data_IF_044690416977
#
_entry.id   IF_044690416977
#
_cell.length_a   1.000
_cell.length_b   1.000
_cell.length_c   1.000
_cell.angle_alpha   90.00
_cell.angle_beta   90.00
_cell.angle_gamma   90.00
#
_symmetry.space_group_name_H-M   'P 1'
#
loop_
_entity.id
_entity.type
_entity.pdbx_description
1 polymer ?
#
# COMPACT_ATOMS: atom_id res chain seq x y z
N UNK A 1 -6.54 14.48 32.57
CA UNK A 1 -7.79 13.63 31.63
C UNK A 1 -7.99 14.18 30.10
N UNK A 2 -6.97 13.75 29.14
CA UNK A 2 -7.56 13.96 27.85
C UNK A 2 -8.47 13.09 27.13
N UNK A 3 -9.67 13.86 26.57
CA UNK A 3 -10.25 13.46 25.90
C UNK A 3 -9.74 12.23 24.69
N UNK A 4 -9.79 11.33 24.39
CA UNK A 4 -9.63 10.60 23.72
C UNK A 4 -10.71 10.05 21.91
N UNK A 5 -10.66 11.22 21.70
CA UNK A 5 -11.73 11.73 20.61
C UNK A 5 -10.53 11.22 19.61
N UNK A 6 -10.22 10.34 19.35
CA UNK A 6 -9.27 10.51 17.99
C UNK A 6 -9.21 8.94 17.03
N UNK A 7 -10.76 9.41 16.03
CA UNK A 7 -11.45 8.60 15.38
C UNK A 7 -10.65 8.65 14.09
N UNK A 8 -9.83 8.18 13.81
CA UNK A 8 -8.99 8.32 12.48
C UNK A 8 -10.01 7.70 11.12
N UNK A 9 -10.16 8.61 10.21
CA UNK A 9 -11.04 8.52 8.97
C UNK A 9 -12.62 8.35 9.79
N UNK A 10 -13.52 9.44 9.65
CA UNK A 10 -14.82 9.04 9.47
C UNK A 10 -15.05 8.68 7.89
N UNK A 11 -15.99 7.68 7.74
CA UNK A 11 -16.27 6.70 6.79
C UNK A 11 -16.92 8.03 6.07
N UNK A 12 -17.17 8.46 4.54
CA UNK A 12 -16.98 9.10 4.04
C UNK A 12 -18.77 9.11 3.30
N UNK A 13 -19.29 7.85 3.40
CA UNK A 13 -20.38 7.13 2.82
C UNK A 13 -21.39 7.55 2.95
N UNK A 14 -21.68 8.71 2.75
CA UNK A 14 -23.44 9.29 2.22
C UNK A 14 -24.03 8.78 2.52
N UNK A 15 -24.20 7.87 1.31
CA UNK A 15 -25.54 7.21 0.54
C UNK A 15 -25.26 5.47 0.06
N UNK A 16 -26.75 4.78 0.10
CA UNK A 16 -26.38 3.32 0.10
C UNK A 16 -26.26 2.89 -1.44
N UNK A 17 -24.67 1.85 -1.56
CA UNK A 17 -24.80 2.14 -2.71
C UNK A 17 -25.65 0.64 -3.36
N UNK A 18 -26.48 0.31 -2.57
CA UNK A 18 -27.67 -0.67 -3.08
C UNK A 18 -29.12 -0.03 -3.97
N UNK A 19 -29.28 0.98 -2.78
CA UNK A 19 -30.78 1.95 -3.03
C UNK A 19 -30.47 3.47 -3.30
N UNK A 20 -29.59 4.11 -3.08
CA UNK A 20 -29.18 5.48 -2.64
C UNK A 20 -29.68 5.61 -1.15
N UNK A 21 -30.26 5.72 -0.67
CA UNK A 21 -30.77 5.66 0.46
C UNK A 21 -30.02 6.01 1.15
N UNK A 22 -30.07 7.39 2.15
CA UNK A 22 -29.03 7.74 3.33
C UNK A 22 -28.59 6.46 4.49
N UNK A 23 -27.45 6.86 4.53
CA UNK A 23 -26.48 5.99 5.49
C UNK A 23 -26.29 6.36 6.78
N UNK A 24 -26.73 6.34 8.40
CA UNK A 24 -26.62 6.46 9.54
C UNK A 24 -26.01 5.67 10.14
N UNK A 25 -24.69 6.20 11.28
CA UNK A 25 -24.28 5.18 12.20
C UNK A 25 -25.14 4.72 12.77
N UNK A 26 -25.12 3.35 13.02
CA UNK A 26 -26.17 2.50 14.18
C UNK A 26 -24.80 1.58 14.71
N UNK A 27 -25.37 1.47 16.26
CA UNK A 27 -24.78 0.28 16.78
C UNK A 27 -25.06 -1.02 17.06
N UNK A 28 -24.85 -1.85 16.13
CA UNK A 28 -24.93 -3.00 16.07
C UNK A 28 -24.66 -4.22 16.95
N UNK A 29 -23.89 -4.01 17.66
CA UNK A 29 -23.23 -4.87 19.07
C UNK A 29 -22.73 -4.59 19.79
N UNK A 30 -23.31 -4.73 21.01
CA UNK A 30 -22.74 -3.39 22.18
C UNK A 30 -21.33 -3.62 22.40
N UNK A 31 -20.45 -4.22 21.59
CA UNK A 31 -18.88 -4.37 21.69
C UNK A 31 -18.05 -3.85 20.61
N UNK A 32 -19.17 -3.60 19.55
CA UNK A 32 -18.53 -3.57 18.20
C UNK A 32 -18.46 -2.00 17.72
N UNK A 33 -17.65 -1.50 16.64
CA UNK A 33 -17.83 0.07 16.58
C UNK A 33 -18.91 0.08 15.64
N UNK A 34 -19.78 1.63 15.62
CA UNK A 34 -20.46 1.90 14.76
C UNK A 34 -20.40 1.31 13.20
N UNK A 35 -21.35 1.04 12.89
CA UNK A 35 -21.28 0.56 11.23
C UNK A 35 -22.70 2.06 10.83
N UNK A 36 -22.38 2.12 9.52
CA UNK A 36 -23.25 2.79 8.58
C UNK A 36 -24.06 1.94 8.16
N UNK A 37 -25.52 2.19 8.39
CA UNK A 37 -26.37 1.09 7.63
C UNK A 37 -27.68 2.25 7.47
N UNK A 38 -28.27 1.89 5.98
CA UNK A 38 -28.65 2.41 5.17
C UNK A 38 -30.55 2.53 6.40
N UNK A 39 -30.86 3.72 5.81
CA UNK A 39 -31.90 4.04 6.64
C UNK A 39 -33.17 3.66 5.64
N UNK A 40 -33.29 3.07 4.71
CA UNK A 40 -33.86 2.68 3.65
C UNK A 40 -33.57 1.15 3.53
N UNK A 41 -33.15 0.63 3.41
CA UNK A 41 -33.11 -0.75 2.75
C UNK A 41 -32.32 -1.93 4.05
N UNK A 42 -31.59 -0.68 5.26
CA UNK A 42 -30.80 -1.89 6.08
C UNK A 42 -30.19 -2.77 5.60
N UNK A 43 -29.40 -2.40 4.14
CA UNK A 43 -27.86 -2.83 4.30
C UNK A 43 -26.74 -1.80 5.59
N UNK A 44 -25.53 -2.81 5.54
CA UNK A 44 -24.73 -2.59 6.48
C UNK A 44 -23.82 -2.57 5.36
N UNK A 45 -23.23 -1.01 5.77
CA UNK A 45 -21.75 -0.92 5.12
C UNK A 45 -20.40 -1.13 6.03
N UNK A 46 -19.89 -2.27 5.43
CA UNK A 46 -18.73 -2.68 6.40
C UNK A 46 -17.42 -2.05 5.43
N UNK A 47 -16.36 -1.05 5.59
CA UNK A 47 -15.40 -1.08 4.97
C UNK A 47 -14.49 -2.01 5.11
N UNK A 48 -13.91 -2.61 3.66
CA UNK A 48 -12.84 -3.50 3.64
C UNK A 48 -11.69 -2.58 3.82
N UNK A 49 -10.33 -3.35 4.25
CA UNK A 49 -9.04 -2.64 4.07
C UNK A 49 -8.69 -3.19 2.26
N UNK A 50 -8.22 -2.05 2.05
CA UNK A 50 -7.45 -2.29 1.02
C UNK A 50 -6.12 -2.82 1.01
N UNK A 51 -5.89 -3.72 -0.34
CA UNK A 51 -4.68 -4.73 -0.52
C UNK A 51 -3.80 -3.96 -1.51
N UNK A 52 -2.32 -4.13 -1.14
CA UNK A 52 -1.39 -3.11 -2.23
C UNK A 52 -0.11 -4.28 -2.21
N UNK A 53 0.00 -4.60 -3.21
CA UNK A 53 1.18 -5.48 -3.94
C UNK A 53 2.23 -4.93 -4.31
N UNK A 54 3.43 -4.96 -3.52
CA UNK A 54 4.58 -4.23 -3.89
C UNK A 54 5.42 -5.23 -3.95
N UNK A 55 6.51 -4.54 -4.56
CA UNK A 55 7.83 -5.84 -5.39
C UNK A 55 9.19 -4.67 -4.68
N UNK A 56 10.05 -5.69 -4.37
CA UNK A 56 11.46 -5.29 -4.11
C UNK A 56 12.10 -6.06 -5.03
N UNK A 57 12.52 -5.32 -5.88
CA UNK A 57 13.78 -5.63 -7.17
C UNK A 57 15.35 -4.97 -7.29
N UNK A 58 15.86 -5.59 -7.55
CA UNK A 58 17.50 -5.27 -7.91
C UNK A 58 18.00 -5.52 -9.00
N UNK A 59 19.10 -4.43 -9.45
CA UNK A 59 19.61 -4.57 -10.65
C UNK A 59 21.40 -4.30 -10.04
N UNK A 60 22.11 -5.33 -10.35
CA UNK A 60 23.61 -4.95 -10.07
C UNK A 60 23.69 -5.33 -8.02
N UNK A 61 22.31 -5.63 -7.43
CA UNK A 61 22.37 -5.58 -5.99
C UNK A 61 22.19 -4.03 -5.22
N UNK A 62 21.66 -3.50 -6.38
CA UNK A 62 20.61 -2.08 -6.19
C UNK A 62 19.68 -2.39 -5.69
N UNK A 63 18.85 -1.80 -4.73
CA UNK A 63 17.38 -1.89 -4.79
C UNK A 63 16.94 -0.63 -5.85
N UNK A 64 15.53 -1.27 -6.91
CA UNK A 64 15.00 0.07 -7.12
C UNK A 64 14.04 0.69 -6.98
N UNK A 65 13.78 2.11 -6.13
CA UNK A 65 12.94 2.84 -6.27
C UNK A 65 12.45 3.85 -7.31
N UNK A 66 10.71 4.10 -7.22
CA UNK A 66 10.73 5.52 -8.24
C UNK A 66 9.88 6.41 -6.88
N UNK A 67 10.24 7.58 -7.57
CA UNK A 67 9.61 8.80 -6.79
C UNK A 67 7.99 9.55 -7.10
N UNK A 68 7.31 9.13 -6.25
CA UNK A 68 6.06 9.41 -6.72
C UNK A 68 6.05 10.69 -7.53
N UNK A 69 5.04 10.49 -8.12
CA UNK A 69 4.19 12.25 -8.86
C UNK A 69 2.79 12.37 -8.53
N UNK A 70 2.14 11.50 -7.53
CA UNK A 70 1.31 11.70 -7.21
C UNK A 70 0.83 11.90 -5.20
N UNK A 71 -0.06 12.27 -4.73
CA UNK A 71 -0.67 11.99 -3.14
C UNK A 71 -1.25 10.88 -2.71
N UNK A 72 -0.85 10.48 -1.84
CA UNK A 72 -0.28 10.76 -0.59
C UNK A 72 1.54 10.60 -0.96
N UNK A 73 2.55 11.32 -0.40
CA UNK A 73 3.88 11.07 -0.26
C UNK A 73 4.05 11.52 -1.25
N UNK A 74 3.75 12.62 -2.25
CA UNK A 74 4.40 13.28 -3.66
C UNK A 74 6.03 13.87 -3.10
N UNK A 75 6.53 13.52 -3.87
CA UNK A 75 8.16 13.52 -4.39
C UNK A 75 8.77 12.75 -3.26
N UNK A 76 8.03 11.77 -2.80
CA UNK A 76 9.22 10.61 -1.63
C UNK A 76 9.10 9.50 -2.44
N UNK A 77 10.19 8.67 -2.15
CA UNK A 77 10.97 7.73 -2.22
C UNK A 77 9.50 5.94 -2.04
N UNK A 78 9.58 5.31 -2.84
CA UNK A 78 8.95 4.23 -2.60
C UNK A 78 9.30 2.68 -3.63
N UNK A 79 9.16 1.56 -3.84
CA UNK A 79 9.35 0.66 -4.48
C UNK A 79 8.33 0.15 -5.26
N UNK A 80 8.47 -0.52 -6.51
CA UNK A 80 7.20 -0.38 -7.13
C UNK A 80 5.84 -1.15 -6.59
N UNK A 81 4.71 -1.01 -6.32
CA UNK A 81 3.26 -1.26 -6.06
C UNK A 81 2.21 -0.36 -6.17
N UNK A 82 0.92 -0.98 -6.07
CA UNK A 82 -0.14 -0.22 -5.60
C UNK A 82 -1.07 -1.19 -5.64
N UNK A 83 -2.60 -0.87 -5.68
CA UNK A 83 -3.68 -1.82 -5.19
C UNK A 83 -3.96 -2.57 -6.18
N UNK A 84 -4.28 -4.16 -5.53
CA UNK A 84 -5.05 -5.13 -5.45
C UNK A 84 -6.31 -4.91 -7.05
N UNK A 85 -6.28 -5.39 -8.16
CA UNK A 85 -7.29 -5.54 -8.54
C UNK A 85 -8.63 -6.57 -8.35
N UNK A 86 -9.77 -6.61 -8.27
CA UNK A 86 -10.42 -7.61 -7.60
C UNK A 86 -10.79 -8.56 -8.47
N UNK A 87 -10.31 -10.07 -8.13
CA UNK A 87 -9.59 -11.05 -8.36
C UNK A 87 -8.66 -12.02 -9.07
N UNK A 88 -7.75 -10.27 -8.98
CA UNK A 88 -6.25 -10.77 -9.02
C UNK A 88 -5.20 -11.35 -8.27
N UNK A 89 -4.45 -12.20 -8.55
CA UNK A 89 -3.65 -12.59 -7.80
C UNK A 89 -2.60 -11.74 -7.17
N UNK A 90 -2.08 -12.08 -6.12
CA UNK A 90 -0.97 -10.48 -5.20
C UNK A 90 0.24 -11.12 -6.41
N UNK A 91 0.64 -11.56 -7.06
CA UNK A 91 2.30 -11.83 -7.95
C UNK A 91 1.63 -11.38 -8.62
N UNK A 92 0.66 -11.54 -9.51
CA UNK A 92 0.54 -11.05 -10.60
C UNK A 92 -0.04 -8.95 -10.66
N UNK A 93 -0.30 -9.25 -9.55
CA UNK A 93 -0.50 -7.43 -9.36
C UNK A 93 0.96 -6.90 -9.09
N UNK A 94 1.90 -7.37 -7.90
CA UNK A 94 2.88 -6.92 -8.06
C UNK A 94 3.80 -6.80 -9.15
N UNK A 95 3.81 -7.88 -9.95
CA UNK A 95 4.45 -7.64 -11.80
C UNK A 95 3.91 -6.51 -12.27
N UNK A 96 2.85 -6.53 -12.39
CA UNK A 96 1.76 -5.70 -13.17
C UNK A 96 2.47 -4.39 -12.63
N UNK A 97 2.20 -3.97 -11.25
CA UNK A 97 2.87 -2.40 -10.90
C UNK A 97 4.52 -2.43 -11.08
N UNK A 98 5.20 -3.15 -11.52
CA UNK A 98 6.49 -3.18 -11.57
C UNK A 98 6.46 -3.01 -13.33
N UNK A 99 5.56 -3.52 -14.02
CA UNK A 99 5.71 -2.88 -15.06
C UNK A 99 5.05 -1.78 -15.23
N UNK A 100 4.29 -1.27 -15.01
CA UNK A 100 3.44 0.08 -15.11
C UNK A 100 4.60 1.29 -14.83
N UNK A 101 4.78 0.91 -13.64
CA UNK A 101 5.38 2.42 -12.70
C UNK A 101 6.94 2.72 -13.06
N UNK A 102 7.80 0.97 -13.19
CA UNK A 102 9.29 1.23 -13.40
C UNK A 102 9.73 0.76 -14.95
N UNK A 103 8.56 -0.19 -16.03
CA UNK A 103 9.24 -0.71 -16.71
C UNK A 103 9.85 -1.71 -16.93
N UNK A 104 9.52 -2.87 -15.74
CA UNK A 104 10.59 -4.08 -16.18
C UNK A 104 9.84 -4.78 -15.39
N UNK A 105 10.02 -6.14 -16.21
CA UNK A 105 9.06 -7.65 -16.11
C UNK A 105 9.42 -8.15 -15.09
N UNK A 106 9.49 -8.85 -13.71
CA UNK A 106 9.70 -9.56 -13.00
C UNK A 106 9.27 -10.87 -13.13
N UNK A 107 9.92 -11.42 -12.21
CA UNK A 107 9.92 -13.12 -11.80
C UNK A 107 9.48 -13.10 -10.18
N UNK A 108 8.40 -13.19 -9.58
CA UNK A 108 8.35 -13.53 -8.36
C UNK A 108 9.01 -14.25 -7.75
N UNK A 109 9.62 -13.98 -6.32
CA UNK A 109 10.56 -15.38 -5.78
C UNK A 109 10.15 -16.16 -4.37
N UNK A 110 9.17 -14.93 -3.67
CA UNK A 110 9.42 -14.94 -1.99
C UNK A 110 8.40 -13.76 -2.10
N UNK A 111 7.48 -13.96 -1.25
CA UNK A 111 6.82 -13.35 0.06
C UNK A 111 8.13 -12.88 0.85
N UNK A 112 8.42 -11.56 0.86
CA UNK A 112 9.05 -10.84 1.76
C UNK A 112 8.38 -10.65 3.19
N UNK A 113 7.33 -9.94 3.03
CA UNK A 113 6.37 -10.01 4.65
C UNK A 113 4.74 -8.98 3.71
N UNK A 114 4.07 -8.96 5.36
CA UNK A 114 2.55 -8.86 4.95
C UNK A 114 2.56 -7.21 6.37
N UNK A 115 2.37 -5.92 5.92
CA UNK A 115 2.76 -5.18 6.71
C UNK A 115 1.42 -4.30 6.77
N UNK A 116 0.97 -3.90 8.35
CA UNK A 116 -0.53 -3.79 8.92
C UNK A 116 -0.05 -2.74 9.85
N UNK A 117 -0.94 -1.47 9.97
CA UNK A 117 -0.38 -0.10 10.80
C UNK A 117 -2.02 -0.48 11.77
N UNK A 118 -2.04 0.00 13.19
CA UNK A 118 -3.25 0.38 13.93
C UNK A 118 -3.68 1.94 12.84
N UNK A 119 -5.24 1.99 12.43
CA UNK A 119 -5.77 3.59 11.86
C UNK A 119 -5.37 3.37 10.71
N UNK A 120 -4.29 2.56 9.86
CA UNK A 120 -4.60 2.42 8.45
C UNK A 120 -5.10 1.48 7.68
N UNK A 121 -6.40 2.19 6.83
CA UNK A 121 -7.32 1.12 6.19
C UNK A 121 -6.37 0.01 4.82
N UNK A 122 -5.22 0.39 4.72
CA UNK A 122 -4.32 -0.45 4.02
C UNK A 122 -3.41 -1.57 4.58
N UNK A 123 -3.44 -3.11 3.66
CA UNK A 123 -2.48 -3.90 4.16
C UNK A 123 -1.76 -4.13 2.93
N UNK A 124 -0.13 -4.06 3.19
CA UNK A 124 1.02 -3.20 2.56
C UNK A 124 1.21 -5.37 2.37
N UNK A 125 1.26 -5.97 1.41
CA UNK A 125 2.31 -7.22 0.92
C UNK A 125 3.57 -6.79 -0.05
N UNK A 126 4.26 -7.24 0.55
CA UNK A 126 5.67 -7.16 -0.19
C UNK A 126 6.52 -8.20 -0.50
N UNK A 127 7.01 -8.52 -2.24
CA UNK A 127 7.70 -9.52 -2.84
C UNK A 127 8.74 -9.38 -2.71
N UNK A 128 9.93 -10.23 -2.97
CA UNK A 128 10.97 -9.95 -3.51
C UNK A 128 11.02 -10.93 -5.05
N UNK A 129 11.36 -10.10 -5.95
CA UNK A 129 11.64 -10.42 -7.09
C UNK A 129 12.78 -10.24 -8.03
N UNK A 130 13.16 -11.43 -9.09
CA UNK A 130 13.94 -10.76 -9.67
C UNK A 130 13.64 -10.42 -11.53
N UNK A 131 14.54 -9.30 -12.05
CA UNK A 131 14.03 -8.32 -13.03
C UNK A 131 14.69 -9.54 -13.87
N UNK A 132 13.37 -9.73 -14.96
CA UNK A 132 13.74 -10.83 -16.28
C UNK A 132 13.86 -10.14 -17.51
N UNK A 133 13.14 -9.19 -17.93
CA UNK A 133 13.43 -8.58 -18.74
C UNK A 133 13.09 -6.83 -18.58
N UNK A 134 13.01 -5.97 -19.35
CA UNK A 134 13.40 -4.09 -19.11
C UNK A 134 14.35 -3.48 -18.28
N UNK A 135 14.04 -2.24 -18.39
CA UNK A 135 15.44 -1.52 -17.77
C UNK A 135 14.86 -0.57 -16.99
N UNK A 136 15.00 -0.67 -15.67
CA UNK A 136 14.34 0.77 -14.40
C UNK A 136 14.19 1.90 -15.43
N UNK A 137 13.06 2.46 -15.62
CA UNK A 137 13.14 3.86 -16.41
C UNK A 137 11.42 4.21 -15.84
N UNK A 138 11.15 5.26 -15.84
CA UNK A 138 10.00 6.43 -15.62
C UNK A 138 8.84 5.80 -15.93
N UNK A 139 8.03 5.58 -15.35
CA UNK A 139 6.64 4.97 -15.92
C UNK A 139 5.38 6.47 -15.20
N UNK A 140 4.40 6.18 -15.80
CA UNK A 140 3.17 6.88 -16.19
C UNK A 140 3.13 8.05 -14.29
N UNK A 141 3.02 7.23 -13.64
CA UNK A 141 3.27 7.67 -12.30
C UNK A 141 4.03 8.07 -11.17
N UNK A 142 5.77 8.50 -11.94
CA UNK A 142 6.69 8.75 -11.24
C UNK A 142 7.42 9.79 -11.63
N UNK A 143 7.97 10.45 -11.05
CA UNK A 143 8.97 11.89 -11.19
C UNK A 143 10.39 11.12 -11.51
N UNK A 144 10.54 10.17 -11.30
CA UNK A 144 12.25 9.45 -11.19
C UNK A 144 12.38 7.78 -11.03
N UNK A 145 12.94 7.23 -11.61
CA UNK A 145 13.49 6.33 -11.27
C UNK A 145 14.80 5.92 -10.84
N UNK A 146 15.53 5.18 -9.98
CA UNK A 146 16.94 5.05 -9.86
C UNK A 146 17.24 3.51 -8.99
N UNK A 147 18.42 3.46 -8.98
CA UNK A 147 18.55 2.09 -7.98
C UNK A 147 19.99 2.52 -6.73
N UNK A 148 19.19 2.01 -5.69
CA UNK A 148 20.12 2.62 -4.68
C UNK A 148 20.83 1.61 -3.95
N UNK A 149 22.16 1.39 -3.60
CA UNK A 149 22.84 1.07 -2.82
C UNK A 149 22.15 1.07 -1.58
N UNK A 150 22.30 -0.28 -0.56
CA UNK A 150 21.69 -0.03 0.53
C UNK A 150 22.36 1.07 1.50
N UNK A 151 23.65 1.35 1.53
CA UNK A 151 24.13 2.74 1.99
C UNK A 151 23.63 4.15 1.45
N UNK A 152 22.90 4.37 0.35
CA UNK A 152 22.52 5.08 -0.63
C UNK A 152 21.27 5.45 -0.07
N UNK A 153 20.55 4.22 0.15
CA UNK A 153 18.74 4.51 0.27
C UNK A 153 18.53 6.06 1.01
N UNK A 154 17.43 6.29 0.70
CA UNK A 154 17.07 7.68 1.06
C UNK A 154 16.11 7.77 2.17
N UNK A 155 16.96 7.41 3.54
CA UNK A 155 15.92 6.84 4.56
C UNK A 155 15.01 8.11 4.88
N UNK A 156 15.46 9.39 4.92
CA UNK A 156 14.74 10.63 5.30
C UNK A 156 13.10 10.24 4.66
N UNK A 157 13.41 10.07 3.52
CA UNK A 157 12.32 10.82 1.91
C UNK A 157 11.87 9.20 1.67
N UNK A 158 11.61 8.67 2.77
CA UNK A 158 11.07 7.20 1.58
C UNK A 158 9.24 7.46 2.45
N UNK A 159 8.50 7.20 1.16
CA UNK A 159 7.07 7.59 1.27
C UNK A 159 6.07 7.28 2.27
N UNK A 160 6.27 5.99 2.63
CA UNK A 160 5.54 4.97 3.82
C UNK A 160 6.45 4.51 4.61
N UNK A 161 5.86 4.19 5.94
CA UNK A 161 6.62 3.06 7.27
C UNK A 161 6.62 1.94 6.74
N UNK A 162 5.44 1.28 5.72
CA UNK A 162 5.74 -0.19 5.17
C UNK A 162 7.03 -0.31 4.10
N UNK A 163 7.38 1.01 3.61
CA UNK A 163 8.75 1.10 2.66
C UNK A 163 9.84 1.29 3.29
N UNK A 164 9.93 1.95 4.74
CA UNK A 164 10.35 1.78 5.54
C UNK A 164 11.18 0.14 5.86
N UNK A 165 10.06 -0.62 6.80
CA UNK A 165 10.05 -1.57 7.26
C UNK A 165 10.63 -2.82 6.03
N UNK A 166 10.24 -2.80 5.44
CA UNK A 166 10.32 -3.84 4.28
C UNK A 166 11.60 -3.62 3.48
N UNK A 167 12.35 -2.41 3.45
CA UNK A 167 13.71 -2.46 2.79
C UNK A 167 14.62 -2.56 4.17
N UNK A 168 14.58 -2.79 5.69
CA UNK A 168 15.06 -3.16 6.89
C UNK A 168 15.28 -4.90 6.81
N UNK A 169 13.66 -5.10 6.67
CA UNK A 169 13.72 -6.44 6.67
C UNK A 169 14.53 -7.27 5.32
N UNK A 170 14.59 -6.52 4.22
CA UNK A 170 15.09 -7.27 3.05
C UNK A 170 16.88 -7.36 3.50
N UNK A 171 17.47 -6.01 3.77
CA UNK A 171 18.52 -5.91 4.25
C UNK A 171 18.78 -6.94 5.36
N UNK A 172 18.07 -7.76 6.18
CA UNK A 172 18.52 -8.08 7.64
C UNK A 172 18.74 -7.17 8.78
N UNK A 173 18.29 -6.03 9.28
CA UNK A 173 18.46 -4.83 9.75
C UNK A 173 17.37 -5.10 10.77
N UNK A 174 17.86 -5.35 11.99
CA UNK A 174 17.14 -4.42 13.36
C UNK A 174 16.75 -3.21 13.44
N UNK A 175 15.73 -2.49 14.08
CA UNK A 175 14.62 -1.60 14.22
C UNK A 175 16.54 -0.49 15.20
N UNK A 176 17.04 -1.00 15.64
CA UNK A 176 17.71 -0.95 16.85
C UNK A 176 19.01 -0.20 16.70
N UNK A 177 19.36 0.71 14.99
CA UNK A 177 20.50 1.52 15.32
C UNK A 177 19.79 2.91 14.69
#
# INVERSE_FOLDING_TARGET
MADGADHPAADCERYCVRCGGALAPRQLKAVEPLRLVCECCAYVHYPDPKVAACVICTVDGKVVLLRRAIEPSYGQWVFPGGFLDRGEELEAAAAREAHEEVNVVVQVRRLLNVYSYPGHPVVVVVYVADIVAGVPSVGDEALEVRTFARSEIPWGELAFPSTRQALRDYFGVSSDE
#
